data_IF_915186266028
#
_entry.id   IF_915186266028
#
_cell.length_a   1.000
_cell.length_b   1.000
_cell.length_c   1.000
_cell.angle_alpha   90.00
_cell.angle_beta   90.00
_cell.angle_gamma   90.00
#
_symmetry.space_group_name_H-M   'P 1'
#
loop_
_entity.id
_entity.type
_entity.pdbx_description
1 polymer ?
#
# COMPACT_ATOMS: atom_id res chain seq x y z
N UNK A 1 -25.83 -15.72 5.39
CA UNK A 1 -26.63 -14.23 5.17
C UNK A 1 -26.43 -13.59 6.73
N UNK A 2 -27.59 -13.57 7.61
CA UNK A 2 -27.30 -12.64 8.87
C UNK A 2 -26.15 -12.73 9.32
N UNK A 3 -25.87 -14.04 9.55
CA UNK A 3 -24.49 -14.41 10.64
C UNK A 3 -23.27 -13.51 10.11
N UNK A 4 -22.85 -13.66 8.64
CA UNK A 4 -21.92 -13.07 8.08
C UNK A 4 -22.00 -11.45 8.25
N UNK A 5 -23.32 -10.47 7.89
CA UNK A 5 -23.19 -9.23 8.00
C UNK A 5 -22.87 -9.24 9.28
N UNK A 6 -23.52 -9.70 10.53
CA UNK A 6 -22.79 -9.51 11.87
C UNK A 6 -21.46 -9.90 12.35
N UNK A 7 -20.75 -10.92 11.51
CA UNK A 7 -19.36 -10.95 11.55
C UNK A 7 -18.97 -9.17 11.38
N UNK A 8 -19.30 -8.73 10.02
CA UNK A 8 -18.73 -7.40 9.46
C UNK A 8 -18.58 -6.30 10.31
N UNK A 9 -20.02 -6.18 10.82
CA UNK A 9 -20.24 -5.51 11.98
C UNK A 9 -19.59 -5.20 13.12
N UNK A 10 -19.01 -6.60 13.91
CA UNK A 10 -18.31 -7.09 14.64
C UNK A 10 -16.81 -6.72 14.35
N UNK A 11 -16.75 -6.09 12.88
CA UNK A 11 -15.10 -6.30 12.65
C UNK A 11 -14.60 -4.48 12.50
N UNK A 12 -15.66 -3.63 12.55
CA UNK A 12 -15.32 -1.96 12.84
C UNK A 12 -15.23 -1.72 11.16
N UNK A 13 -15.57 -2.67 10.39
CA UNK A 13 -15.70 -1.67 9.08
C UNK A 13 -16.79 -0.40 8.78
N UNK A 14 -16.40 0.48 8.88
CA UNK A 14 -16.81 1.62 8.41
C UNK A 14 -16.94 1.60 6.58
N UNK A 15 -17.53 0.93 6.29
CA UNK A 15 -18.26 0.95 4.44
C UNK A 15 -19.54 2.21 5.56
N UNK A 16 -19.42 3.25 4.70
CA UNK A 16 -18.47 5.79 3.25
C UNK A 16 -17.27 5.85 2.98
N UNK A 17 -16.74 7.01 1.92
CA UNK A 17 -15.59 8.02 1.40
C UNK A 17 -15.36 9.44 2.59
N UNK A 18 -17.44 9.57 3.41
CA UNK A 18 -17.26 10.06 4.85
C UNK A 18 -17.50 9.22 6.04
N UNK A 19 -19.00 8.60 5.51
CA UNK A 19 -19.89 7.59 6.15
C UNK A 19 -20.58 6.57 5.87
N UNK A 20 -19.59 5.65 5.27
CA UNK A 20 -20.45 4.75 3.66
C UNK A 20 -22.09 3.55 3.85
N UNK A 21 -22.48 3.40 5.08
CA UNK A 21 -23.48 2.57 5.75
C UNK A 21 -23.20 0.84 5.11
N UNK A 22 -23.30 -0.13 5.94
CA UNK A 22 -23.06 -1.34 5.47
C UNK A 22 -24.77 -1.50 4.78
N UNK A 23 -24.95 -1.17 4.51
CA UNK A 23 -26.28 -1.42 3.17
C UNK A 23 -26.44 -0.20 2.04
N UNK A 24 -25.71 -0.01 1.87
CA UNK A 24 -25.05 0.62 0.49
C UNK A 24 -25.70 -0.54 -0.73
N UNK A 25 -26.95 -0.41 -1.51
CA UNK A 25 -26.71 -1.21 -2.51
C UNK A 25 -26.24 -0.54 -3.72
N UNK A 26 -25.42 0.26 -4.01
CA UNK A 26 -24.34 0.92 -4.79
C UNK A 26 -23.03 -0.08 -4.87
N UNK A 27 -22.70 0.14 -3.65
CA UNK A 27 -21.32 -0.90 -3.31
C UNK A 27 -21.68 -2.61 -3.54
N UNK A 28 -23.11 -2.72 -2.85
CA UNK A 28 -23.63 -4.19 -3.07
C UNK A 28 -23.47 -4.36 -4.74
N UNK A 29 -24.43 -3.65 -5.43
CA UNK A 29 -24.39 -3.64 -7.21
C UNK A 29 -22.76 -3.76 -7.82
N UNK A 30 -21.87 -2.82 -7.37
CA UNK A 30 -20.54 -3.00 -8.32
C UNK A 30 -19.52 -4.05 -7.57
N UNK A 31 -19.98 -4.58 -6.71
CA UNK A 31 -19.43 -5.79 -6.28
C UNK A 31 -19.77 -7.21 -6.79
N UNK A 32 -20.99 -6.92 -7.12
CA UNK A 32 -21.85 -8.18 -7.71
C UNK A 32 -21.69 -8.43 -9.42
N UNK A 33 -21.39 -6.93 -9.75
CA UNK A 33 -21.31 -6.45 -11.08
C UNK A 33 -19.81 -7.20 -11.37
N UNK A 34 -18.59 -6.59 -10.60
CA UNK A 34 -17.22 -6.99 -11.14
C UNK A 34 -16.88 -8.75 -10.76
N UNK A 35 -17.99 -9.36 -9.96
CA UNK A 35 -18.07 -11.08 -9.59
C UNK A 35 -18.40 -11.28 -11.02
N UNK A 36 -19.57 -11.11 -11.39
CA UNK A 36 -20.52 -11.50 -12.86
C UNK A 36 -19.58 -11.22 -14.20
N UNK A 37 -18.69 -10.10 -14.34
CA UNK A 37 -17.77 -10.21 -15.13
C UNK A 37 -16.49 -10.81 -15.14
N UNK A 38 -16.24 -11.79 -14.16
CA UNK A 38 -15.46 -12.57 -13.43
C UNK A 38 -15.69 -13.96 -14.29
N UNK A 39 -16.68 -14.41 -13.73
CA UNK A 39 -17.44 -15.43 -13.41
C UNK A 39 -18.17 -15.93 -15.01
N UNK A 40 -17.47 -16.27 -15.97
CA UNK A 40 -17.83 -16.34 -17.17
C UNK A 40 -19.02 -17.79 -17.44
N UNK A 41 -18.98 -18.36 -16.98
CA UNK A 41 -19.60 -19.78 -16.89
C UNK A 41 -20.77 -20.15 -16.49
N UNK A 42 -21.13 -18.45 -15.25
CA UNK A 42 -21.72 -18.32 -14.26
C UNK A 42 -22.47 -19.84 -13.39
N UNK A 43 -20.93 -20.43 -12.46
CA UNK A 43 -20.85 -21.83 -11.97
C UNK A 43 -20.71 -21.24 -10.69
N UNK A 44 -20.69 -19.72 -10.45
CA UNK A 44 -20.47 -19.17 -9.06
C UNK A 44 -19.16 -19.06 -8.41
N UNK A 45 -18.03 -19.65 -9.05
CA UNK A 45 -16.63 -19.29 -8.65
C UNK A 45 -15.77 -18.81 -9.44
N UNK A 46 -14.85 -17.85 -9.12
CA UNK A 46 -13.95 -17.28 -9.68
C UNK A 46 -12.65 -18.40 -9.86
N UNK A 47 -12.11 -18.45 -10.87
CA UNK A 47 -10.87 -19.80 -10.94
C UNK A 47 -9.86 -18.85 -11.19
N UNK A 48 -8.31 -19.26 -10.78
CA UNK A 48 -6.99 -18.97 -11.45
C UNK A 48 -7.25 -18.17 -13.17
N UNK A 49 -8.09 -18.32 -13.81
CA UNK A 49 -7.94 -18.14 -15.18
C UNK A 49 -9.01 -16.48 -15.29
N UNK A 50 -10.11 -16.64 -14.02
CA UNK A 50 -11.14 -15.51 -13.86
C UNK A 50 -10.53 -14.38 -13.44
N UNK A 51 -9.40 -14.78 -12.29
CA UNK A 51 -8.81 -13.77 -11.37
C UNK A 51 -7.55 -13.15 -11.98
N UNK A 52 -7.02 -13.77 -13.05
CA UNK A 52 -6.25 -12.95 -13.84
C UNK A 52 -6.38 -12.13 -14.56
N UNK A 53 -7.44 -11.73 -14.80
CA UNK A 53 -8.27 -11.30 -16.15
C UNK A 53 -8.72 -9.38 -15.16
N UNK A 54 -8.91 -9.64 -13.51
CA UNK A 54 -9.26 -8.88 -13.06
C UNK A 54 -7.79 -7.85 -12.99
N UNK A 55 -8.49 -6.34 -13.26
CA UNK A 55 -8.03 -4.87 -13.76
C UNK A 55 -6.41 -5.41 -14.75
N UNK A 56 -6.66 -5.65 -15.97
CA UNK A 56 -5.97 -5.83 -16.70
C UNK A 56 -4.59 -6.99 -16.51
N UNK A 57 -4.58 -7.90 -15.44
CA UNK A 57 -3.54 -8.48 -15.01
C UNK A 57 -2.82 -7.94 -14.02
N UNK A 58 -3.47 -6.78 -13.36
CA UNK A 58 -2.82 -6.17 -12.01
C UNK A 58 -2.24 -7.22 -11.28
N UNK A 59 -2.86 -8.41 -10.90
CA UNK A 59 -2.11 -9.33 -9.58
C UNK A 59 -1.25 -9.90 -10.31
N UNK A 60 -0.17 -10.33 -9.26
CA UNK A 60 0.74 -11.52 -9.87
C UNK A 60 -0.25 -12.75 -9.66
N UNK A 61 0.69 -13.76 -10.15
CA UNK A 61 0.27 -15.23 -10.08
C UNK A 61 0.26 -15.99 -8.78
N UNK A 62 1.66 -15.49 -7.71
CA UNK A 62 1.90 -15.93 -6.63
C UNK A 62 0.53 -15.19 -5.97
N UNK A 63 0.43 -13.99 -5.97
CA UNK A 63 -0.69 -13.66 -5.27
C UNK A 63 -1.74 -14.27 -5.59
N UNK A 64 -2.62 -14.68 -6.38
CA UNK A 64 -3.52 -15.18 -7.19
C UNK A 64 -3.45 -16.42 -6.05
N UNK A 65 -2.35 -17.01 -6.47
CA UNK A 65 -2.47 -18.44 -5.76
C UNK A 65 -2.70 -18.34 -4.22
N UNK A 66 -2.46 -17.15 -3.13
CA UNK A 66 -2.68 -17.06 -2.47
C UNK A 66 -4.16 -16.49 -1.75
N UNK A 67 -4.18 -15.83 -2.20
CA UNK A 67 -5.87 -15.43 -2.54
C UNK A 67 -6.47 -16.99 -2.82
N UNK A 68 -6.61 -17.95 -3.86
CA UNK A 68 -7.63 -18.96 -3.98
C UNK A 68 -7.17 -20.05 -3.35
N UNK A 69 -6.09 -19.76 -2.72
CA UNK A 69 -5.79 -21.08 -0.87
C UNK A 69 -6.82 -20.36 -0.22
N UNK A 70 -7.39 -19.54 0.05
CA UNK A 70 -7.97 -18.61 0.88
C UNK A 70 -7.63 -18.19 2.41
N UNK A 71 -6.37 -17.82 1.70
CA UNK A 71 -5.26 -17.11 2.76
C UNK A 71 -5.28 -15.86 3.00
N UNK A 72 -6.01 -14.89 3.04
CA UNK A 72 -6.15 -13.90 3.20
C UNK A 72 -7.24 -13.97 4.64
N UNK A 73 -8.00 -15.03 4.38
CA UNK A 73 -9.02 -14.60 5.62
C UNK A 73 -8.85 -15.06 6.75
N UNK A 74 -9.35 -14.62 8.30
CA UNK A 74 -8.50 -15.36 9.71
C UNK A 74 -9.21 -16.59 9.36
N UNK A 75 -8.42 -17.43 9.92
CA UNK A 75 -8.99 -18.85 10.38
C UNK A 75 -9.93 -19.22 10.90
N UNK A 76 -10.73 -18.28 12.01
CA UNK A 76 -12.07 -18.33 12.17
C UNK A 76 -13.15 -18.24 11.27
N UNK A 77 -12.92 -17.32 10.44
CA UNK A 77 -13.68 -17.26 9.02
C UNK A 77 -14.14 -18.29 8.40
N UNK A 78 -13.08 -19.21 8.32
CA UNK A 78 -13.07 -20.38 7.85
C UNK A 78 -14.01 -21.79 8.16
N UNK A 79 -15.05 -21.65 9.09
CA UNK A 79 -15.04 -22.69 10.13
C UNK A 79 -17.01 -22.48 9.85
N UNK A 80 -16.99 -21.54 9.08
CA UNK A 80 -18.69 -21.38 8.83
C UNK A 80 -19.57 -21.83 7.50
N UNK A 81 -19.66 -23.72 7.79
CA UNK A 81 -20.10 -24.28 7.49
C UNK A 81 -19.96 -26.00 7.37
N UNK A 82 -21.30 -26.57 8.20
CA UNK A 82 -21.35 -28.07 8.11
C UNK A 82 -20.28 -28.69 9.02
N UNK A 83 -21.18 -29.81 9.79
CA UNK A 83 -20.72 -30.72 10.44
C UNK A 83 -20.54 -31.94 9.13
N UNK A 84 -18.96 -32.90 9.29
CA UNK A 84 -19.00 -33.79 8.15
C UNK A 84 -18.40 -33.60 6.57
N UNK A 85 -17.40 -33.84 6.75
CA UNK A 85 -16.39 -33.99 5.55
C UNK A 85 -15.36 -33.03 5.22
N UNK A 86 -14.17 -33.98 4.43
CA UNK A 86 -12.87 -33.83 4.56
C UNK A 86 -13.23 -33.60 2.74
N UNK A 87 -13.29 -31.83 2.46
CA UNK A 87 -12.90 -31.61 0.65
C UNK A 87 -12.81 -30.41 0.27
N UNK A 88 -13.22 -29.24 1.38
CA UNK A 88 -13.35 -27.41 0.95
C UNK A 88 -12.02 -27.29 0.47
N UNK A 89 -10.80 -27.49 0.70
CA UNK A 89 -9.01 -27.34 0.96
C UNK A 89 -8.89 -27.91 -0.74
N UNK A 90 -9.98 -28.00 -1.80
CA UNK A 90 -9.24 -28.94 -3.50
C UNK A 90 -9.91 -28.36 -4.58
N UNK A 91 -10.71 -26.91 -4.37
CA UNK A 91 -11.07 -26.36 -5.67
C UNK A 91 -10.08 -25.02 -5.79
N UNK A 92 -9.03 -24.62 -6.74
CA UNK A 92 -8.31 -23.56 -6.63
C UNK A 92 -9.17 -22.35 -7.34
N UNK A 93 -10.43 -22.09 -6.48
CA UNK A 93 -11.44 -21.09 -7.34
C UNK A 93 -12.30 -20.81 -6.05
N UNK A 94 -12.70 -19.46 -5.65
CA UNK A 94 -13.29 -18.60 -4.79
C UNK A 94 -14.59 -18.45 -4.87
N UNK A 95 -15.76 -18.48 -3.63
CA UNK A 95 -16.99 -18.07 -4.01
C UNK A 95 -17.26 -16.79 -4.06
N UNK A 96 -18.48 -16.40 -4.01
CA UNK A 96 -18.58 -14.31 -3.91
C UNK A 96 -18.62 -13.96 -2.43
N UNK A 97 -18.50 -14.61 -1.93
CA UNK A 97 -18.27 -14.39 -0.18
C UNK A 97 -16.69 -14.54 -0.13
N UNK A 98 -15.72 -15.54 -0.71
CA UNK A 98 -14.41 -15.18 -0.54
C UNK A 98 -13.88 -13.58 -1.70
N UNK A 99 -14.99 -13.32 -3.10
CA UNK A 99 -14.56 -12.29 -3.54
C UNK A 99 -15.03 -11.24 -2.99
N UNK A 100 -16.16 -10.88 -1.99
CA UNK A 100 -16.02 -10.07 -1.37
C UNK A 100 -15.14 -9.29 -0.52
N UNK A 101 -14.73 -10.69 -0.18
CA UNK A 101 -13.92 -10.09 1.20
C UNK A 101 -11.98 -9.60 0.27
N UNK A 102 -11.70 -10.29 -0.91
CA UNK A 102 -10.72 -9.91 -1.57
C UNK A 102 -10.92 -8.23 -1.94
N UNK A 103 -11.79 -8.16 -2.75
CA UNK A 103 -12.13 -6.88 -3.31
C UNK A 103 -12.54 -5.62 -2.24
N UNK A 104 -13.15 -5.90 -1.24
CA UNK A 104 -12.83 -4.97 -0.15
C UNK A 104 -11.33 -4.62 0.65
N UNK A 105 -10.63 -5.18 0.65
CA UNK A 105 -9.82 -5.91 1.11
C UNK A 105 -8.57 -4.82 -0.35
N UNK A 106 -8.81 -5.30 -1.90
CA UNK A 106 -8.43 -4.22 -2.45
C UNK A 106 -8.79 -2.92 -3.36
N UNK A 107 -10.10 -2.24 -2.54
CA UNK A 107 -10.51 -1.33 -2.52
C UNK A 107 -9.58 -0.35 -1.60
N UNK A 108 -9.67 -0.83 -0.46
CA UNK A 108 -9.24 -0.01 0.89
C UNK A 108 -8.10 -1.26 1.24
N UNK A 109 -7.20 -1.05 1.24
CA UNK A 109 -5.70 -1.45 1.69
C UNK A 109 -5.10 -0.36 3.22
N UNK A 110 -5.65 0.47 3.05
CA UNK A 110 -5.60 1.19 4.55
C UNK A 110 -5.86 0.68 5.76
N UNK A 111 -7.60 0.37 5.48
CA UNK A 111 -7.98 -0.33 6.50
C UNK A 111 -7.17 -1.29 7.67
N UNK A 112 -7.66 -1.70 8.84
CA UNK A 112 -6.88 -2.61 9.98
C UNK A 112 -7.60 -4.15 9.24
N UNK A 113 -8.65 -4.09 8.34
CA UNK A 113 -9.20 -5.20 8.04
C UNK A 113 -8.43 -5.98 6.54
N UNK A 114 -8.07 -4.96 5.93
CA UNK A 114 -7.04 -5.16 4.47
C UNK A 114 -5.64 -5.38 5.01
N UNK A 115 -5.39 -4.40 5.68
CA UNK A 115 -3.65 -5.06 6.45
C UNK A 115 -4.19 -6.20 6.98
N UNK A 116 -4.39 -7.25 7.74
CA UNK A 116 -4.39 -8.15 8.05
C UNK A 116 -4.99 -8.80 7.04
N UNK A 117 -5.85 -8.59 5.71
CA UNK A 117 -6.40 -9.77 4.88
C UNK A 117 -4.53 -9.88 3.95
N UNK A 118 -4.37 -8.70 3.82
CA UNK A 118 -2.65 -8.70 2.48
C UNK A 118 -1.49 -9.12 3.38
N UNK A 119 -0.96 -9.13 4.82
CA UNK A 119 -0.60 -9.42 5.55
C UNK A 119 -0.58 -11.23 5.38
N UNK A 120 -1.36 -11.95 5.69
CA UNK A 120 -1.88 -13.45 5.26
C UNK A 120 -1.47 -13.40 3.81
N UNK A 121 -1.90 -12.35 2.48
CA UNK A 121 -1.45 -12.87 1.33
C UNK A 121 -0.21 -13.20 1.18
N UNK A 122 0.75 -12.41 1.85
CA UNK A 122 2.36 -11.81 2.00
C UNK A 122 2.73 -13.41 2.92
N UNK A 123 2.52 -13.18 3.94
CA UNK A 123 3.43 -14.22 5.41
C UNK A 123 3.10 -15.92 4.57
N UNK A 124 4.41 -16.40 4.09
CA UNK A 124 4.21 -17.80 3.59
C UNK A 124 3.82 -18.32 4.06
N UNK A 125 4.53 -18.72 5.32
CA UNK A 125 4.85 -19.87 6.16
C UNK A 125 3.62 -19.90 7.86
N UNK A 126 2.77 -18.56 7.67
CA UNK A 126 2.35 -18.28 8.58
C UNK A 126 2.87 -18.20 9.81
N UNK A 127 4.18 -17.95 10.11
CA UNK A 127 4.48 -17.04 11.90
C UNK A 127 3.75 -15.75 12.16
N UNK A 128 3.26 -14.53 11.12
CA UNK A 128 3.03 -13.81 11.57
C UNK A 128 4.41 -12.45 11.34
N UNK A 129 5.56 -12.47 10.82
CA UNK A 129 6.55 -11.87 10.39
C UNK A 129 6.75 -11.95 8.66
N UNK A 130 6.66 -10.46 8.27
CA UNK A 130 6.98 -10.68 6.71
C UNK A 130 8.47 -10.22 6.56
N UNK A 131 9.53 -11.45 6.43
CA UNK A 131 10.85 -11.38 6.26
C UNK A 131 11.46 -11.01 4.93
N UNK A 132 12.48 -10.53 4.84
CA UNK A 132 13.07 -10.40 3.40
C UNK A 132 13.02 -11.50 2.19
N UNK A 133 12.47 -13.21 2.88
CA UNK A 133 12.82 -14.02 2.00
C UNK A 133 11.38 -14.21 1.15
N UNK A 134 10.22 -13.57 1.71
CA UNK A 134 8.92 -13.32 1.34
C UNK A 134 9.01 -12.42 0.72
N UNK A 135 9.16 -10.93 0.75
CA UNK A 135 8.80 -9.75 0.66
C UNK A 135 9.83 -9.75 -1.23
N UNK A 136 11.28 -10.70 -0.84
CA UNK A 136 11.51 -11.49 -2.31
C UNK A 136 11.02 -11.74 -3.04
N UNK A 137 10.34 -12.95 -2.69
CA UNK A 137 9.54 -13.88 -3.27
C UNK A 137 8.54 -13.15 -4.24
N UNK A 138 7.55 -12.13 -3.42
CA UNK A 138 6.36 -11.25 -4.28
C UNK A 138 6.86 -10.61 -4.96
N UNK A 139 8.28 -9.89 -4.73
CA UNK A 139 8.84 -8.37 -5.47
C UNK A 139 9.23 -9.22 -7.16
N UNK A 140 9.93 -10.41 -7.05
CA UNK A 140 10.53 -10.98 -7.91
C UNK A 140 9.36 -11.33 -9.38
N UNK A 141 8.06 -11.05 -9.06
CA UNK A 141 7.19 -11.69 -10.28
C UNK A 141 6.82 -9.88 -10.49
N UNK A 142 6.61 -9.04 -9.39
CA UNK A 142 6.43 -7.60 -9.85
C UNK A 142 7.68 -6.73 -10.36
N UNK A 143 8.68 -7.31 -10.10
CA UNK A 143 10.29 -7.05 -10.30
C UNK A 143 10.30 -7.33 -12.43
N UNK A 144 9.64 -8.34 -12.87
CA UNK A 144 9.63 -9.34 -14.00
C UNK A 144 8.61 -8.38 -14.99
N UNK A 145 7.70 -7.99 -14.32
CA UNK A 145 6.31 -7.34 -14.89
C UNK A 145 6.74 -5.69 -14.92
N UNK A 146 7.89 -5.28 -14.25
CA UNK A 146 8.46 -3.79 -14.08
C UNK A 146 9.29 -3.98 -15.51
N UNK A 147 10.13 -5.08 -15.43
CA UNK A 147 11.18 -5.04 -16.73
C UNK A 147 10.56 -5.29 -18.17
N UNK A 148 9.21 -5.76 -18.15
CA UNK A 148 8.14 -5.63 -19.65
C UNK A 148 8.13 -4.42 -19.98
N UNK A 149 7.34 -4.46 -19.02
CA UNK A 149 6.18 -2.76 -18.87
C UNK A 149 7.23 -1.87 -19.07
N UNK A 150 8.46 -1.03 -18.81
CA UNK A 150 9.64 -0.31 -18.79
C UNK A 150 10.69 -0.53 -19.54
N UNK A 151 10.58 -1.45 -20.74
CA UNK A 151 11.09 -1.52 -21.24
C UNK A 151 12.79 -2.18 -20.81
N UNK A 152 12.84 -2.76 -20.15
CA UNK A 152 13.74 -3.25 -18.84
C UNK A 152 14.77 -2.19 -18.35
N UNK A 153 13.83 -1.60 -17.78
CA UNK A 153 14.15 -0.35 -16.51
C UNK A 153 13.46 -1.61 -15.35
N UNK A 154 14.59 -1.33 -13.90
CA UNK A 154 13.64 -2.09 -12.32
C UNK A 154 14.21 -1.40 -11.69
N UNK A 155 13.66 -1.29 -10.88
CA UNK A 155 14.21 -0.80 -9.23
C UNK A 155 14.73 -2.14 -8.02
N UNK A 156 16.15 -2.06 -7.63
CA UNK A 156 16.56 -3.37 -7.23
C UNK A 156 15.73 -3.72 -6.07
N UNK A 157 16.19 -5.04 -5.67
CA UNK A 157 14.93 -5.77 -4.27
C UNK A 157 15.81 -4.92 -3.26
N UNK A 158 16.96 -4.36 -2.99
CA UNK A 158 17.50 -3.32 -2.30
C UNK A 158 17.09 -1.96 -2.25
N UNK A 159 16.58 -1.62 -3.07
CA UNK A 159 16.43 -0.17 -3.01
C UNK A 159 14.68 -0.07 -2.26
N UNK A 160 14.24 -0.60 -2.81
CA UNK A 160 13.00 -1.35 -2.50
C UNK A 160 12.27 -1.62 -1.49
N UNK A 161 13.28 -2.43 -1.12
CA UNK A 161 13.39 -2.79 0.62
C UNK A 161 13.74 -2.06 1.36
N UNK A 162 14.83 -1.17 0.93
CA UNK A 162 15.42 -0.38 2.07
C UNK A 162 14.35 0.58 1.98
N UNK A 163 13.58 1.85 1.03
CA UNK A 163 12.89 2.51 0.92
C UNK A 163 11.35 1.84 1.99
N UNK A 164 10.93 0.64 1.80
CA UNK A 164 9.69 0.52 2.42
C UNK A 164 10.07 -0.16 3.92
N UNK A 165 10.95 -0.66 4.32
CA UNK A 165 11.35 -0.76 5.41
C UNK A 165 11.71 0.51 6.18
N UNK A 166 12.40 1.62 5.22
CA UNK A 166 12.64 3.00 6.14
C UNK A 166 11.33 3.86 6.37
N UNK A 167 10.10 3.37 5.52
CA UNK A 167 8.87 3.98 5.58
C UNK A 167 8.40 3.22 7.05
N UNK A 168 7.68 1.67 7.02
CA UNK A 168 7.77 0.97 8.14
C UNK A 168 8.04 0.83 9.59
N UNK A 169 9.30 1.51 9.84
CA UNK A 169 10.04 1.63 10.55
C UNK A 169 10.05 0.18 11.99
N UNK A 170 9.88 -0.84 11.83
CA UNK A 170 9.17 -2.44 12.52
C UNK A 170 10.25 -1.91 13.68
N UNK A 171 9.80 -2.82 14.43
CA UNK A 171 10.54 -3.10 16.21
C UNK A 171 11.73 -3.89 15.86
N UNK A 172 11.57 -4.48 14.85
CA UNK A 172 12.89 -5.24 14.72
C UNK A 172 13.28 -5.16 13.52
N UNK A 173 14.81 -4.76 12.69
CA UNK A 173 15.43 -4.64 11.59
C UNK A 173 15.08 -5.67 10.79
N UNK A 174 14.51 -5.68 9.67
CA UNK A 174 14.40 -7.33 8.58
C UNK A 174 13.03 -8.16 8.60
N UNK A 175 11.95 -7.15 10.02
CA UNK A 175 11.17 -8.21 10.25
C UNK A 175 9.76 -7.52 10.72
N UNK A 176 9.19 -7.49 9.51
CA UNK A 176 7.23 -6.37 9.97
C UNK A 176 6.57 -7.10 10.01
N UNK A 177 5.75 -7.03 11.35
CA UNK A 177 4.63 -7.41 11.63
C UNK A 177 3.14 -6.98 11.63
N UNK A 178 2.42 -7.77 11.96
CA UNK A 178 0.94 -6.81 11.84
C UNK A 178 1.28 -5.79 12.48
N UNK A 179 1.50 -5.66 13.46
CA UNK A 179 1.41 -4.76 14.53
C UNK A 179 2.48 -3.58 13.92
N UNK A 180 3.32 -3.38 13.57
CA UNK A 180 3.68 -2.62 12.78
C UNK A 180 3.22 -1.68 11.79
N UNK A 181 2.63 -2.79 10.50
CA UNK A 181 1.88 -2.04 9.64
C UNK A 181 0.24 -1.89 9.94
N UNK A 182 -0.12 -1.91 11.45
CA UNK A 182 -1.70 -1.22 12.05
C UNK A 182 -0.50 0.30 12.37
N UNK A 183 0.47 0.27 12.79
CA UNK A 183 1.19 1.34 13.27
C UNK A 183 1.32 2.58 12.39
N UNK A 184 1.83 1.74 10.93
CA UNK A 184 2.30 3.01 9.89
C UNK A 184 0.79 3.67 9.56
N UNK A 185 1.15 4.73 9.03
CA UNK A 185 -0.20 5.71 8.54
C UNK A 185 -1.16 5.21 7.67
N UNK A 186 -2.61 5.44 7.52
CA UNK A 186 -2.99 4.79 6.75
C UNK A 186 -3.14 4.71 5.08
N UNK A 187 -2.62 5.76 4.38
CA UNK A 187 -2.21 6.45 3.53
C UNK A 187 -0.31 5.83 2.92
N UNK A 188 -0.19 5.10 3.87
CA UNK A 188 0.99 4.65 3.76
C UNK A 188 0.83 3.15 4.04
N UNK A 189 -0.12 2.65 4.02
CA UNK A 189 -0.19 0.69 4.08
C UNK A 189 -0.43 0.95 2.38
N UNK A 190 -1.24 1.24 1.48
CA UNK A 190 -1.62 0.73 -0.28
C UNK A 190 -0.02 0.84 -0.43
N UNK A 191 0.77 1.77 -0.15
CA UNK A 191 2.34 2.11 -1.19
C UNK A 191 2.92 0.60 -0.61
N UNK A 192 2.94 0.22 1.03
CA UNK A 192 4.12 -1.14 0.96
C UNK A 192 3.14 -2.27 0.53
N UNK A 193 1.87 -2.14 0.49
CA UNK A 193 1.40 -3.43 -0.05
C UNK A 193 1.37 -3.69 -1.62
N UNK A 194 1.02 -2.79 -2.13
CA UNK A 194 1.17 -2.64 -3.93
C UNK A 194 2.21 -3.38 -4.45
N UNK A 195 3.44 -2.35 -3.65
CA UNK A 195 4.78 -2.82 -4.35
C UNK A 195 5.19 -4.47 -4.21
N UNK A 196 4.00 -4.98 -3.41
CA UNK A 196 4.85 -6.35 -3.69
C UNK A 196 3.08 -7.04 -4.63
N UNK A 197 2.13 -6.57 -4.71
CA UNK A 197 0.92 -7.06 -5.10
C UNK A 197 0.03 -6.20 -6.13
N UNK A 198 0.53 -5.52 -6.73
CA UNK A 198 -0.24 -4.86 -7.63
C UNK A 198 0.61 -3.40 -8.13
N UNK A 199 1.36 -3.95 -9.03
CA UNK A 199 2.64 -3.00 -10.17
C UNK A 199 1.90 -1.84 -10.62
N UNK A 200 0.48 -1.34 -11.06
CA UNK A 200 0.02 -0.81 -11.78
C UNK A 200 -0.66 0.86 -10.55
N UNK A 201 -0.95 -0.19 -9.04
CA UNK A 201 -1.09 0.51 -7.83
C UNK A 201 0.19 1.40 -7.39
N UNK A 202 0.90 0.48 -7.62
CA UNK A 202 2.39 1.03 -7.62
C UNK A 202 2.73 2.27 -8.13
N UNK A 203 2.60 1.81 -9.07
CA UNK A 203 2.89 3.34 -10.24
C UNK A 203 1.85 4.44 -9.82
N UNK A 204 0.90 4.29 -9.16
CA UNK A 204 -0.05 5.63 -9.02
C UNK A 204 0.35 5.97 -7.95
N UNK A 205 0.82 5.62 -7.16
CA UNK A 205 1.36 5.84 -5.54
C UNK A 205 2.81 6.32 -6.29
N UNK A 206 3.45 6.19 -6.45
CA UNK A 206 4.89 6.88 -7.29
C UNK A 206 4.73 7.80 -7.67
N UNK A 207 3.75 7.55 -8.69
CA UNK A 207 3.36 9.30 -9.21
C UNK A 207 2.40 10.12 -8.38
N UNK A 208 1.71 9.90 -7.44
CA UNK A 208 1.36 10.94 -6.59
C UNK A 208 2.65 11.36 -5.54
N UNK A 209 3.28 10.18 -5.01
CA UNK A 209 4.41 10.70 -4.58
C UNK A 209 5.71 11.80 -4.97
N UNK A 210 5.56 11.47 -6.21
CA UNK A 210 6.80 12.51 -7.16
C UNK A 210 5.74 13.47 -7.43
N UNK A 211 5.04 13.60 -7.54
CA UNK A 211 3.56 15.13 -8.43
C UNK A 211 4.12 15.48 -6.45
N UNK A 212 3.73 14.78 -5.23
CA UNK A 212 3.99 15.36 -3.76
C UNK A 212 5.57 15.99 -3.96
N UNK A 213 6.09 15.19 -3.97
CA UNK A 213 7.50 15.47 -3.71
C UNK A 213 8.22 16.73 -4.75
N UNK A 214 7.20 16.93 -6.07
CA UNK A 214 7.65 18.08 -7.49
C UNK A 214 7.55 18.97 -6.15
N UNK A 215 6.13 18.76 -5.97
CA UNK A 215 5.30 20.03 -5.43
C UNK A 215 6.38 21.10 -4.24
N UNK A 216 6.78 19.71 -3.27
CA UNK A 216 7.64 20.23 -1.76
C UNK A 216 8.60 20.63 -2.23
N UNK A 217 9.40 20.20 -3.21
CA UNK A 217 10.67 20.25 -3.43
C UNK A 217 10.60 22.10 -4.29
N UNK A 218 9.54 21.77 -5.43
CA UNK A 218 9.40 24.05 -5.51
C UNK A 218 8.76 24.23 -4.64
N UNK A 219 7.99 24.28 -3.68
CA UNK A 219 7.36 25.00 -3.01
C UNK A 219 8.75 25.10 -1.60
N UNK A 220 9.86 24.29 -1.29
CA UNK A 220 11.24 24.31 -1.15
C UNK A 220 12.05 25.58 -1.57
N UNK A 221 11.84 25.53 -2.77
CA UNK A 221 12.76 26.41 -3.85
C UNK A 221 12.59 27.88 -3.83
N UNK A 222 11.08 27.57 -3.65
CA UNK A 222 10.38 28.96 -3.55
C UNK A 222 11.11 29.74 -2.15
N UNK A 223 10.74 29.22 -0.86
CA UNK A 223 11.00 29.80 -0.06
C UNK A 223 12.84 29.88 0.08
N UNK A 224 13.80 28.87 -0.38
CA UNK A 224 14.90 29.24 -0.45
C UNK A 224 15.31 30.78 -1.59
N UNK A 225 14.60 30.90 -2.33
CA UNK A 225 14.80 31.86 -3.15
C UNK A 225 14.19 33.13 -2.10
N UNK A 226 13.23 33.28 -2.00
CA UNK A 226 12.67 34.22 -1.13
C UNK A 226 13.15 34.58 -0.41
N UNK A 227 13.89 33.58 0.52
CA UNK A 227 15.26 33.93 1.65
C UNK A 227 16.34 34.69 0.90
N UNK A 228 16.91 34.42 0.14
CA UNK A 228 18.21 34.73 -0.52
C UNK A 228 17.18 36.05 -1.52
N UNK A 229 16.32 36.67 -1.82
CA UNK A 229 16.43 37.92 -2.34
C UNK A 229 16.11 38.84 -0.89
N UNK A 230 15.58 38.48 0.72
CA UNK A 230 15.39 39.38 1.61
C UNK A 230 16.28 39.35 2.40
N UNK A 231 17.52 38.66 2.66
CA UNK A 231 18.62 38.70 3.24
C UNK A 231 19.93 39.48 2.42
N UNK A 232 19.44 40.54 1.61
CA UNK A 232 20.87 40.43 0.49
C UNK A 232 20.68 42.37 0.22
N UNK A 233 20.19 43.65 1.70
CA UNK A 233 20.69 44.80 1.22
C UNK A 233 20.28 45.14 2.83
N UNK A 234 21.39 45.44 3.08
CA UNK A 234 21.58 46.42 4.29
C UNK A 234 22.75 47.46 4.11
N UNK A 235 22.78 48.32 3.23
CA UNK A 235 23.15 49.69 3.12
C UNK A 235 25.25 49.49 3.15
N UNK A 236 25.87 50.16 1.64
CA UNK A 236 26.67 50.70 1.29
C UNK A 236 26.16 52.38 2.07
N UNK A 237 27.26 52.96 1.80
CA UNK A 237 27.38 54.22 2.20
C UNK A 237 27.74 55.43 3.05
N UNK A 238 28.81 55.46 3.45
CA UNK A 238 29.38 56.72 3.87
C UNK A 238 30.92 57.10 3.69
N UNK A 239 31.24 57.36 2.38
CA UNK A 239 32.54 58.22 1.98
C UNK A 239 32.55 59.54 2.68
N UNK A 240 33.26 59.99 3.42
CA UNK A 240 33.96 61.43 3.57
C UNK A 240 34.77 61.74 4.31
N UNK A 241 36.39 62.41 4.67
CA UNK A 241 36.58 62.34 5.98
C UNK A 241 38.37 62.18 5.42
N UNK A 242 38.77 63.12 4.61
CA UNK A 242 40.61 63.16 5.37
C UNK A 242 40.59 63.47 6.33
N UNK A 243 41.49 63.49 7.45
CA UNK A 243 42.85 63.95 6.84
C UNK A 243 44.30 62.71 7.99
N UNK A 244 45.58 63.25 7.69
CA UNK A 244 46.57 63.03 8.49
C UNK A 244 46.43 63.07 10.31
N UNK A 245 47.32 61.99 10.93
CA UNK A 245 48.02 62.27 11.73
C UNK A 245 48.45 61.52 13.16
N UNK A 246 49.49 61.86 13.65
CA UNK A 246 50.03 60.53 15.15
C UNK A 246 48.70 61.10 16.44
N UNK A 247 49.23 59.92 17.24
CA UNK A 247 48.48 60.27 18.40
C UNK A 247 48.50 59.28 19.63
N UNK A 248 49.32 58.85 20.03
CA UNK A 248 49.58 58.61 21.60
C UNK A 248 48.32 58.19 22.80
N UNK A 249 48.00 57.52 23.63
CA UNK A 249 48.35 57.33 24.97
C UNK A 249 47.22 57.67 25.59
N UNK A 250 46.70 56.29 26.60
CA UNK A 250 46.54 56.53 27.64
C UNK A 250 44.61 56.57 28.21
N UNK A 251 44.31 55.66 29.36
CA UNK A 251 43.98 55.58 30.45
C UNK A 251 42.24 56.26 30.55
N UNK A 252 41.59 54.98 31.77
CA UNK A 252 40.58 54.53 32.43
C UNK A 252 38.96 54.01 32.06
#
# INVERSE_FOLDING_TARGET
MLKVLKGIEDLGIDVNVEHPSVFSYKHFYVIFCSFYELDEDKDGYICGKNLKRYFDGALPKRVISRILNGKGKPKASLVVEGDGGEKRHKKKAMDYGDFVWFLVAEIDKGSETAVGYWFRILDLDEDGILSLYELEYFYEEICQKMEIDNNGEKITLADITCQLIDMVRPKEIGKVTVSDMKKLKYDLRPIFFDAFINLYRFYEHENRASALHKQLAKFMALKLAAYNTNGGDSSSDNENGTDHDHGKTNQK
#
